data_IF_302265832583
#
_entry.id   IF_302265832583
#
_cell.length_a   1.000
_cell.length_b   1.000
_cell.length_c   1.000
_cell.angle_alpha   90.00
_cell.angle_beta   90.00
_cell.angle_gamma   90.00
#
_symmetry.space_group_name_H-M   'P 1'
#
loop_
_entity.id
_entity.type
_entity.pdbx_description
1 polymer ?
#
# COMPACT_ATOMS: atom_id res chain seq x y z
N UNK A 1 -39.00 -60.22 21.94
CA UNK A 1 -38.56 -60.91 20.41
C UNK A 1 -38.93 -59.33 19.83
N UNK A 2 -38.03 -58.06 19.85
CA UNK A 2 -37.48 -57.36 18.58
C UNK A 2 -38.76 -56.67 18.13
N UNK A 3 -38.80 -55.27 17.87
CA UNK A 3 -37.89 -54.12 17.31
C UNK A 3 -38.18 -52.88 17.46
N UNK A 4 -37.62 -51.88 18.48
CA UNK A 4 -37.89 -50.54 18.54
C UNK A 4 -37.09 -49.77 17.06
N UNK A 5 -37.98 -49.21 16.51
CA UNK A 5 -37.71 -48.30 15.59
C UNK A 5 -36.67 -47.23 15.58
N UNK A 6 -35.51 -46.85 15.92
CA UNK A 6 -34.79 -45.52 16.50
C UNK A 6 -35.17 -44.62 15.09
N UNK A 7 -35.71 -43.61 15.02
CA UNK A 7 -35.21 -42.55 13.78
C UNK A 7 -34.35 -41.84 14.06
N UNK A 8 -33.41 -42.54 13.54
CA UNK A 8 -32.21 -41.29 13.56
C UNK A 8 -32.71 -39.77 12.27
N UNK A 9 -32.71 -38.88 13.18
CA UNK A 9 -33.23 -38.00 12.21
C UNK A 9 -31.51 -37.46 11.83
N UNK A 10 -31.20 -37.46 10.32
CA UNK A 10 -30.05 -36.91 9.71
C UNK A 10 -30.08 -35.55 9.70
N UNK A 11 -29.36 -34.75 10.39
CA UNK A 11 -29.60 -33.39 10.68
C UNK A 11 -28.41 -32.80 8.92
N UNK A 12 -28.83 -33.01 8.17
CA UNK A 12 -27.88 -32.53 7.08
C UNK A 12 -27.51 -30.68 7.21
N UNK A 13 -26.30 -30.46 7.84
CA UNK A 13 -26.04 -29.69 7.81
C UNK A 13 -25.74 -28.76 6.17
N UNK A 14 -26.74 -28.30 5.81
CA UNK A 14 -26.51 -27.31 4.49
C UNK A 14 -25.31 -26.52 4.72
N UNK A 15 -24.24 -26.73 4.18
CA UNK A 15 -23.23 -25.39 3.94
C UNK A 15 -23.87 -25.16 2.74
N UNK A 16 -24.15 -23.66 2.62
CA UNK A 16 -24.18 -23.01 1.73
C UNK A 16 -22.67 -22.51 1.05
N UNK A 17 -22.53 -23.25 -0.12
CA UNK A 17 -21.34 -22.93 -0.49
C UNK A 17 -21.86 -21.30 -0.87
N UNK A 18 -21.38 -20.33 -0.54
CA UNK A 18 -21.29 -18.89 -0.90
C UNK A 18 -20.59 -19.25 -1.84
N UNK A 19 -20.60 -18.96 -3.59
CA UNK A 19 -19.81 -19.05 -4.22
C UNK A 19 -18.48 -16.99 -4.50
N UNK A 20 -17.59 -17.44 -3.66
CA UNK A 20 -16.88 -16.09 -3.74
C UNK A 20 -17.18 -15.32 -4.80
N UNK A 21 -17.76 -14.05 -4.76
CA UNK A 21 -17.40 -12.76 -5.64
C UNK A 21 -16.43 -12.80 -6.52
N UNK A 22 -15.47 -12.65 -5.86
CA UNK A 22 -14.06 -12.72 -5.97
C UNK A 22 -13.22 -13.49 -6.85
N UNK A 23 -12.72 -13.34 -8.01
CA UNK A 23 -12.01 -14.10 -8.74
C UNK A 23 -10.61 -13.70 -8.44
N UNK A 24 -9.83 -14.65 -8.97
CA UNK A 24 -8.05 -14.43 -8.53
C UNK A 24 -7.85 -13.65 -10.29
N UNK A 25 -7.11 -12.90 -9.79
CA UNK A 25 -6.31 -11.98 -11.09
C UNK A 25 -5.42 -13.13 -11.74
N UNK A 26 -5.14 -12.70 -13.22
CA UNK A 26 -4.19 -13.40 -13.71
C UNK A 26 -2.84 -13.06 -13.16
N UNK A 27 -1.69 -13.38 -13.31
CA UNK A 27 -0.43 -13.15 -13.20
C UNK A 27 -0.02 -13.24 -14.64
N UNK A 28 0.15 -11.51 -15.60
CA UNK A 28 0.45 -11.62 -17.09
C UNK A 28 2.09 -12.35 -17.12
N UNK A 29 2.85 -12.40 -16.46
CA UNK A 29 4.31 -13.02 -16.13
C UNK A 29 5.19 -12.47 -17.37
N UNK A 30 5.11 -11.08 -17.90
CA UNK A 30 6.36 -9.93 -18.61
C UNK A 30 6.99 -9.42 -18.03
N UNK A 31 8.12 -8.85 -18.62
CA UNK A 31 9.05 -7.80 -17.83
C UNK A 31 8.25 -6.85 -19.19
N UNK A 32 7.94 -5.49 -18.74
CA UNK A 32 7.70 -4.62 -19.46
C UNK A 32 8.56 -3.38 -19.17
N UNK A 33 8.71 -2.74 -20.62
CA UNK A 33 9.24 -1.36 -20.51
C UNK A 33 8.43 0.00 -21.29
N UNK A 34 8.05 1.14 -21.48
CA UNK A 34 7.34 1.73 -22.23
C UNK A 34 8.40 1.59 -23.69
N UNK A 35 6.82 1.55 -24.85
CA UNK A 35 7.82 1.94 -25.79
C UNK A 35 8.07 3.25 -26.60
N UNK A 36 9.45 4.46 -25.93
CA UNK A 36 9.83 5.24 -26.73
C UNK A 36 9.61 5.37 -28.38
N UNK A 37 10.20 6.68 -28.58
CA UNK A 37 10.01 7.06 -29.46
C UNK A 37 10.86 6.30 -30.37
N UNK A 38 12.06 6.35 -29.92
CA UNK A 38 13.06 5.64 -30.62
C UNK A 38 13.26 3.88 -30.65
N UNK A 39 12.56 3.49 -29.39
CA UNK A 39 11.89 2.14 -29.54
C UNK A 39 11.37 1.92 -30.62
N UNK A 40 10.58 2.33 -30.70
CA UNK A 40 8.83 2.35 -31.58
C UNK A 40 9.29 2.72 -33.16
N UNK A 41 10.30 3.31 -33.41
CA UNK A 41 10.87 3.52 -34.24
C UNK A 41 11.35 2.20 -35.26
N UNK A 42 12.61 1.97 -34.19
CA UNK A 42 13.52 0.77 -34.08
C UNK A 42 13.24 -0.71 -34.77
N UNK A 43 11.09 -0.68 -33.54
CA UNK A 43 10.63 -1.86 -34.00
C UNK A 43 9.24 -1.58 -35.07
N UNK A 44 9.61 -0.44 -35.75
CA UNK A 44 8.48 -0.08 -36.72
C UNK A 44 7.23 0.05 -36.52
N UNK A 45 6.83 0.83 -35.75
CA UNK A 45 5.52 1.30 -34.80
C UNK A 45 5.51 2.02 -35.32
N UNK A 46 4.56 2.64 -36.16
CA UNK A 46 3.64 4.46 -36.81
C UNK A 46 4.04 5.36 -35.71
N UNK A 47 3.35 4.89 -34.66
CA UNK A 47 3.25 5.99 -33.28
C UNK A 47 3.80 5.03 -32.36
N UNK A 48 4.61 5.85 -30.92
CA UNK A 48 5.05 5.42 -29.86
C UNK A 48 3.61 5.08 -28.80
N UNK A 49 3.46 4.29 -28.79
CA UNK A 49 2.56 3.74 -27.91
C UNK A 49 2.71 1.90 -27.54
N UNK A 50 2.01 1.36 -26.67
CA UNK A 50 2.38 0.21 -25.97
C UNK A 50 3.31 -0.07 -24.97
N UNK A 51 3.72 -1.38 -24.71
CA UNK A 51 4.95 -1.53 -23.58
C UNK A 51 5.51 -2.49 -24.39
N UNK A 52 6.31 -2.68 -24.22
CA UNK A 52 7.57 -3.73 -24.96
C UNK A 52 7.69 -4.61 -24.27
N UNK A 53 7.69 -5.72 -24.28
CA UNK A 53 7.81 -7.38 -23.47
C UNK A 53 9.56 -7.68 -23.43
N UNK A 54 9.95 -6.80 -22.52
CA UNK A 54 11.48 -7.58 -22.64
C UNK A 54 11.79 -9.28 -21.99
N UNK A 55 11.07 -9.41 -21.48
CA UNK A 55 11.20 -10.98 -20.62
C UNK A 55 9.71 -11.43 -20.60
N UNK A 56 9.48 -12.77 -20.77
CA UNK A 56 8.35 -13.32 -20.47
C UNK A 56 8.68 -14.96 -19.94
N UNK A 57 8.01 -14.87 -18.73
CA UNK A 57 8.18 -15.77 -17.58
C UNK A 57 7.50 -16.96 -18.35
N UNK A 58 8.43 -18.02 -17.87
CA UNK A 58 7.42 -19.63 -18.36
C UNK A 58 6.46 -20.00 -17.79
N UNK A 59 5.57 -20.25 -18.38
CA UNK A 59 3.97 -20.52 -17.81
C UNK A 59 3.51 -19.40 -17.14
N UNK A 60 3.51 -18.43 -17.45
CA UNK A 60 2.77 -17.18 -17.24
C UNK A 60 1.43 -17.02 -18.20
N UNK A 61 0.31 -16.24 -17.88
CA UNK A 61 -1.17 -15.81 -18.63
C UNK A 61 -0.22 -15.35 -20.68
N UNK A 62 0.68 -14.53 -20.31
CA UNK A 62 1.36 -14.02 -21.82
C UNK A 62 1.74 -15.29 -22.88
N UNK A 63 2.54 -16.12 -21.70
CA UNK A 63 3.57 -17.33 -22.24
C UNK A 63 2.08 -18.19 -22.84
N UNK A 64 1.09 -18.52 -21.89
CA UNK A 64 0.30 -19.61 -22.59
C UNK A 64 -1.13 -19.12 -23.66
N UNK A 65 -0.24 -17.52 -24.32
CA UNK A 65 -1.46 -16.88 -25.37
C UNK A 65 -0.05 -16.90 -26.51
N UNK A 66 0.98 -17.44 -25.94
CA UNK A 66 2.23 -17.71 -27.16
C UNK A 66 3.01 -16.20 -27.69
N UNK A 67 2.46 -15.85 -26.46
CA UNK A 67 3.68 -14.15 -26.35
C UNK A 67 5.13 -14.40 -26.24
N UNK A 68 5.97 -13.63 -26.90
CA UNK A 68 7.20 -13.30 -27.16
C UNK A 68 8.22 -12.17 -26.74
N UNK A 69 9.32 -12.27 -26.06
CA UNK A 69 10.07 -11.29 -25.68
C UNK A 69 10.35 -10.49 -27.18
N UNK A 70 9.92 -9.31 -27.20
CA UNK A 70 9.93 -8.11 -28.57
C UNK A 70 8.91 -7.89 -29.03
N UNK A 71 7.81 -8.44 -28.39
CA UNK A 71 6.29 -8.06 -28.78
C UNK A 71 6.01 -6.36 -28.10
N UNK A 72 5.88 -5.84 -28.76
CA UNK A 72 5.17 -4.60 -28.11
C UNK A 72 3.55 -4.83 -27.61
N UNK A 73 3.32 -4.51 -26.46
CA UNK A 73 1.57 -4.89 -25.88
C UNK A 73 1.03 -3.91 -26.24
N UNK A 74 -0.01 -3.41 -27.15
CA UNK A 74 -0.77 -2.73 -27.95
C UNK A 74 -2.28 -2.10 -26.71
N UNK A 75 -2.73 -3.61 -26.63
CA UNK A 75 -3.75 -3.58 -25.20
C UNK A 75 -4.31 -5.03 -25.39
N UNK A 76 -4.82 -4.81 -23.91
CA UNK A 76 -5.18 -6.35 -22.96
C UNK A 76 -6.64 -6.38 -22.94
N UNK A 77 -7.70 -7.68 -23.20
CA UNK A 77 -8.93 -7.77 -23.28
C UNK A 77 -9.66 -6.19 -24.00
N UNK A 78 -9.15 -5.56 -25.24
CA UNK A 78 -9.19 -4.38 -26.15
C UNK A 78 -8.71 -2.80 -25.13
N UNK A 79 -8.42 -3.42 -23.81
CA UNK A 79 -8.24 -1.82 -23.05
C UNK A 79 -6.84 -1.55 -23.62
N UNK A 80 -6.61 -0.87 -24.06
CA UNK A 80 -5.33 0.07 -24.25
C UNK A 80 -4.11 -0.18 -23.54
N UNK A 81 -3.17 -0.60 -23.49
CA UNK A 81 -1.79 -0.83 -22.67
C UNK A 81 -0.85 0.15 -22.62
N UNK A 82 -1.07 1.17 -22.33
CA UNK A 82 -0.04 2.75 -22.66
C UNK A 82 0.56 2.63 -21.14
N UNK A 83 1.70 3.22 -21.19
CA UNK A 83 2.01 3.72 -20.21
C UNK A 83 0.84 4.54 -18.67
N UNK A 84 1.41 4.15 -17.63
CA UNK A 84 0.24 4.76 -16.85
C UNK A 84 -1.00 4.18 -16.04
N UNK A 85 -1.87 4.94 -16.16
CA UNK A 85 -3.73 4.46 -15.25
C UNK A 85 -4.49 3.19 -16.74
N UNK A 86 -3.88 3.32 -18.19
CA UNK A 86 -4.17 2.60 -19.26
C UNK A 86 -3.64 1.37 -19.17
N UNK A 87 -2.52 0.85 -18.77
CA UNK A 87 -2.26 0.08 -18.62
C UNK A 87 -2.52 -0.91 -17.32
N UNK A 88 -2.49 -0.36 -16.07
CA UNK A 88 -3.09 -0.86 -15.07
C UNK A 88 -4.31 -1.35 -15.09
N UNK A 89 -5.23 -0.58 -15.90
CA UNK A 89 -6.76 -1.22 -16.36
C UNK A 89 -6.86 -2.62 -17.01
N UNK A 90 -5.80 -2.53 -17.83
CA UNK A 90 -5.70 -3.33 -18.88
C UNK A 90 -5.18 -4.51 -18.42
N UNK A 91 -4.57 -4.81 -17.52
CA UNK A 91 -4.02 -5.51 -16.37
C UNK A 91 -4.93 -6.07 -15.40
N UNK A 92 -5.62 -5.17 -14.80
CA UNK A 92 -6.68 -5.64 -13.91
C UNK A 92 -8.04 -6.44 -14.60
N UNK A 93 -8.07 -6.19 -15.80
CA UNK A 93 -9.26 -6.83 -16.77
C UNK A 93 -8.64 -8.62 -17.35
N UNK A 94 -7.80 -8.67 -16.32
CA UNK A 94 -7.02 -10.91 -16.70
C UNK A 94 -7.78 -11.08 -15.32
N UNK A 95 -8.58 -11.58 -15.11
CA UNK A 95 -9.11 -12.67 -14.65
C UNK A 95 -8.99 -14.23 -14.93
N UNK A 96 -8.58 -15.20 -14.06
CA UNK A 96 -9.04 -16.55 -13.78
C UNK A 96 -10.02 -17.07 -14.35
N UNK A 97 -10.23 -18.05 -15.37
CA UNK A 97 -11.54 -18.62 -15.84
C UNK A 97 -11.70 -18.00 -16.92
N UNK A 98 -11.44 -16.92 -17.21
CA UNK A 98 -11.27 -16.52 -18.60
C UNK A 98 -10.25 -16.10 -19.49
N UNK A 99 -10.63 -16.48 -20.92
CA UNK A 99 -9.22 -16.23 -21.99
C UNK A 99 -8.64 -14.89 -21.83
N UNK A 100 -7.59 -15.02 -21.51
CA UNK A 100 -7.00 -13.27 -21.99
C UNK A 100 -6.59 -13.16 -23.44
N UNK A 101 -6.77 -11.63 -24.19
CA UNK A 101 -6.81 -11.81 -25.43
C UNK A 101 -5.70 -10.05 -25.12
N UNK A 102 -4.69 -10.55 -26.55
CA UNK A 102 -3.46 -9.08 -26.34
C UNK A 102 -3.38 -9.43 -28.31
N UNK A 103 -3.37 -7.83 -27.86
CA UNK A 103 -3.13 -6.73 -28.98
C UNK A 103 -1.51 -6.82 -29.20
N UNK A 104 -0.99 -7.43 -29.77
CA UNK A 104 0.65 -6.87 -30.28
C UNK A 104 1.29 -6.56 -31.25
N UNK A 105 1.85 -5.50 -31.56
CA UNK A 105 2.93 -5.56 -32.33
C UNK A 105 4.07 -6.56 -32.61
N UNK A 106 4.14 -7.18 -33.41
CA UNK A 106 5.26 -8.49 -33.94
C UNK A 106 5.84 -8.54 -35.33
N UNK A 107 6.67 -8.54 -35.67
CA UNK A 107 7.70 -8.78 -36.95
C UNK A 107 6.55 -7.29 -37.98
N UNK A 108 6.68 -6.29 -37.52
CA UNK A 108 6.31 -5.04 -38.24
C UNK A 108 4.36 -5.17 -38.97
N UNK A 109 3.76 -5.86 -37.92
CA UNK A 109 2.57 -6.04 -37.78
C UNK A 109 1.43 -6.44 -36.52
N UNK A 110 0.68 -5.96 -36.76
CA UNK A 110 -0.67 -6.36 -35.64
C UNK A 110 -0.91 -8.08 -35.00
N UNK A 111 -0.67 -8.82 -34.58
CA UNK A 111 -1.24 -10.28 -33.99
C UNK A 111 -2.22 -9.50 -32.38
N UNK A 112 -3.03 -11.14 -32.95
CA UNK A 112 -4.05 -11.09 -31.79
C UNK A 112 -3.66 -12.29 -31.22
N UNK A 113 -3.15 -12.53 -29.65
CA UNK A 113 -2.98 -13.43 -28.72
C UNK A 113 -4.41 -13.99 -27.83
N UNK A 114 -4.54 -15.11 -27.75
CA UNK A 114 -5.51 -15.82 -26.51
C UNK A 114 -4.93 -16.93 -25.83
N UNK A 115 -5.16 -16.84 -25.07
CA UNK A 115 -4.25 -17.72 -23.90
C UNK A 115 -5.37 -17.64 -22.55
N UNK A 116 -4.88 -19.35 -21.79
CA UNK A 116 -5.41 -19.04 -20.73
C UNK A 116 -4.93 -18.55 -19.61
N UNK A 117 -5.82 -17.85 -18.64
CA UNK A 117 -4.92 -17.61 -17.68
C UNK A 117 -4.02 -18.19 -16.16
N UNK A 118 -3.12 -17.58 -16.20
CA UNK A 118 -2.19 -18.14 -15.03
C UNK A 118 -2.90 -17.62 -13.85
N UNK A 119 -3.68 -17.90 -12.46
CA UNK A 119 -3.84 -17.02 -11.83
C UNK A 119 -2.68 -16.55 -11.12
N UNK A 120 -2.65 -15.81 -9.97
CA UNK A 120 -1.83 -15.26 -9.29
C UNK A 120 -1.90 -16.36 -7.83
N UNK A 121 -0.30 -16.88 -7.90
CA UNK A 121 -0.86 -18.19 -6.57
C UNK A 121 -1.10 -17.31 -4.96
N UNK A 122 -1.92 -18.06 -4.54
CA UNK A 122 -2.31 -17.56 -3.29
C UNK A 122 -0.95 -17.75 -2.42
N UNK A 123 -0.68 -16.63 -1.43
CA UNK A 123 -0.18 -16.94 -0.45
C UNK A 123 0.33 -18.06 0.08
N UNK A 124 1.78 -18.05 0.68
CA UNK A 124 1.68 -19.04 2.00
C UNK A 124 2.27 -18.62 2.73
N UNK A 125 2.26 -19.38 3.58
CA UNK A 125 3.12 -19.00 5.10
C UNK A 125 3.83 -19.89 5.80
N UNK A 126 4.94 -19.99 6.59
CA UNK A 126 5.60 -21.19 7.22
C UNK A 126 4.24 -21.00 8.80
N UNK A 127 4.42 -20.24 8.85
CA UNK A 127 3.70 -19.97 10.80
C UNK A 127 2.43 -19.77 11.01
N UNK A 128 2.01 -19.43 9.46
CA UNK A 128 0.09 -19.18 9.71
C UNK A 128 -0.41 -19.95 8.67
N UNK A 129 -1.55 -19.76 8.29
CA UNK A 129 -2.73 -20.43 7.67
C UNK A 129 -3.23 -19.57 7.09
N UNK A 130 -3.07 -18.94 5.28
CA UNK A 130 -3.26 -17.47 5.19
C UNK A 130 -4.86 -18.06 4.24
N UNK A 131 -5.66 -17.16 5.09
CA UNK A 131 -6.91 -17.10 4.51
C UNK A 131 -7.09 -15.28 3.66
N UNK A 132 -7.94 -15.69 2.47
CA UNK A 132 -8.59 -14.83 1.58
C UNK A 132 -10.32 -14.84 2.01
N UNK A 133 -10.56 -13.58 2.49
CA UNK A 133 -11.71 -13.34 2.43
C UNK A 133 -12.18 -12.23 1.21
N UNK A 134 -13.24 -11.39 1.53
CA UNK A 134 -14.47 -10.59 1.06
C UNK A 134 -15.10 -10.14 1.58
N UNK A 135 -15.15 -8.26 1.59
CA UNK A 135 -16.03 -7.60 2.23
C UNK A 135 -17.13 -6.71 1.20
N UNK A 136 -18.00 -6.69 1.28
CA UNK A 136 -18.88 -5.43 0.78
C UNK A 136 -18.53 -4.16 0.52
N UNK A 137 -18.17 -3.14 -0.60
CA UNK A 137 -17.44 -1.88 -0.61
C UNK A 137 -18.21 -1.21 -1.63
N UNK A 138 -19.65 -0.13 -1.50
CA UNK A 138 -19.32 0.65 -2.46
C UNK A 138 -20.33 0.32 -3.51
N UNK A 139 -20.81 -0.75 -3.46
CA UNK A 139 -21.40 -1.69 -4.31
C UNK A 139 -20.32 -2.95 -5.26
N UNK A 140 -19.25 -2.95 -4.76
CA UNK A 140 -18.32 -4.08 -5.03
C UNK A 140 -17.58 -5.14 -3.93
N UNK A 141 -16.56 -5.46 -4.13
CA UNK A 141 -16.12 -6.52 -3.34
C UNK A 141 -14.70 -6.03 -2.87
N UNK A 142 -14.19 -5.83 -1.10
CA UNK A 142 -12.94 -5.26 -1.46
C UNK A 142 -12.04 -6.93 -0.83
N UNK A 143 -11.23 -7.36 -1.35
CA UNK A 143 -10.40 -8.54 -1.03
C UNK A 143 -9.50 -8.59 0.22
N UNK A 144 -9.81 -9.21 1.48
CA UNK A 144 -8.97 -8.89 2.58
C UNK A 144 -8.52 -10.65 2.70
N UNK A 145 -7.10 -10.23 3.25
CA UNK A 145 -6.23 -11.57 3.62
C UNK A 145 -5.74 -11.09 4.95
N UNK A 146 -5.77 -12.88 5.69
CA UNK A 146 -5.56 -12.49 6.85
C UNK A 146 -4.63 -14.33 7.10
N UNK A 147 -3.47 -13.60 8.12
CA UNK A 147 -2.25 -14.34 8.21
C UNK A 147 -3.14 -14.83 9.64
N UNK A 148 -3.23 -16.25 9.82
CA UNK A 148 -4.06 -16.50 11.06
C UNK A 148 -3.30 -17.83 11.89
N UNK A 149 -2.33 -17.45 12.87
CA UNK A 149 -1.48 -18.62 13.45
C UNK A 149 -2.10 -19.73 13.94
N UNK A 150 -1.39 -21.03 13.40
CA UNK A 150 -1.71 -22.62 13.59
C UNK A 150 -1.77 -22.78 15.14
N UNK A 151 -1.85 -22.18 16.12
CA UNK A 151 -2.35 -22.17 17.38
C UNK A 151 -3.43 -22.11 17.67
N UNK A 152 -3.55 -22.77 18.89
CA UNK A 152 -5.62 -22.80 19.25
C UNK A 152 -5.82 -21.31 19.41
N UNK A 153 -6.91 -20.42 19.13
CA UNK A 153 -7.46 -19.32 19.29
C UNK A 153 -7.70 -18.56 20.74
N UNK A 154 -8.77 -17.77 20.79
CA UNK A 154 -8.51 -16.38 19.82
C UNK A 154 -7.11 -16.13 19.96
N UNK A 155 -7.03 -15.25 18.98
CA UNK A 155 -5.22 -14.42 18.90
C UNK A 155 -5.33 -13.39 18.98
N UNK A 156 -4.32 -12.53 19.76
CA UNK A 156 -4.57 -10.61 19.72
C UNK A 156 -4.25 -10.96 17.91
N UNK A 157 -4.90 -9.36 17.57
CA UNK A 157 -5.11 -8.83 16.20
C UNK A 157 -3.87 -7.99 16.05
N UNK A 158 -3.61 -8.02 14.95
CA UNK A 158 -2.87 -7.06 14.21
C UNK A 158 -3.44 -6.22 12.96
N UNK A 159 -4.02 -5.13 12.74
CA UNK A 159 -4.38 -4.85 11.27
C UNK A 159 -3.74 -3.92 10.54
N UNK A 160 -3.20 -4.39 9.93
CA UNK A 160 -1.87 -4.08 8.92
C UNK A 160 -2.09 -2.71 8.25
N UNK A 161 -1.85 -1.86 8.30
CA UNK A 161 -2.02 -0.57 6.86
C UNK A 161 -0.64 -0.11 6.43
N UNK A 162 -0.60 -0.05 4.70
CA UNK A 162 0.24 -0.24 4.48
C UNK A 162 0.82 1.59 3.71
N UNK A 163 1.69 1.69 3.21
CA UNK A 163 2.20 2.75 2.49
C UNK A 163 1.07 3.51 1.63
N UNK A 164 1.11 4.49 0.78
CA UNK A 164 -0.06 5.36 0.08
C UNK A 164 0.12 5.00 -1.48
N UNK A 165 1.24 4.26 -1.74
CA UNK A 165 1.29 3.14 -3.50
C UNK A 165 0.45 2.40 -3.86
N UNK A 166 0.01 2.45 -4.92
CA UNK A 166 -1.46 1.85 -5.58
C UNK A 166 -0.26 0.77 -5.59
N UNK A 167 -0.37 -0.45 -4.65
CA UNK A 167 0.26 -1.77 -4.96
C UNK A 167 -0.22 -2.90 -4.22
N UNK A 168 -0.79 -4.24 -4.84
CA UNK A 168 -1.07 -5.37 -3.95
C UNK A 168 -0.59 -5.31 -2.57
N UNK A 169 -1.27 -5.48 -1.65
CA UNK A 169 -0.59 -6.47 0.00
C UNK A 169 -0.72 -7.78 0.27
N UNK A 170 -0.61 -8.01 -1.33
CA UNK A 170 -1.09 -9.68 -1.36
C UNK A 170 0.89 -10.06 -2.13
N UNK A 171 1.21 -11.57 -1.78
CA UNK A 171 2.23 -11.50 -2.51
C UNK A 171 3.57 -11.47 -2.45
N UNK A 172 3.88 -10.46 -1.46
CA UNK A 172 5.09 -9.59 -0.99
C UNK A 172 6.08 -10.34 -1.51
N UNK A 173 7.37 -10.11 -2.02
CA UNK A 173 8.47 -10.94 -2.41
C UNK A 173 9.36 -11.01 -1.17
N UNK A 174 9.81 -12.45 -0.50
CA UNK A 174 10.37 -12.80 0.49
C UNK A 174 11.41 -11.80 0.77
N UNK A 175 12.21 -10.65 0.42
CA UNK A 175 13.13 -9.27 0.27
C UNK A 175 12.09 -8.26 0.94
N UNK A 176 11.10 -8.24 0.32
CA UNK A 176 9.73 -7.19 0.80
C UNK A 176 10.31 -6.67 2.33
N UNK A 177 10.02 -5.86 2.61
CA UNK A 177 10.61 -4.96 4.12
C UNK A 177 8.91 -6.11 4.53
N UNK A 178 7.92 -5.40 4.17
CA UNK A 178 6.49 -5.37 5.14
C UNK A 178 6.34 -7.73 5.31
N UNK A 179 6.94 -8.09 3.90
CA UNK A 179 7.09 -9.49 4.44
C UNK A 179 8.00 -10.16 5.37
N UNK A 180 9.12 -9.28 5.94
CA UNK A 180 9.65 -9.85 6.82
C UNK A 180 8.96 -8.94 8.40
N UNK A 181 8.50 -8.19 8.24
CA UNK A 181 7.83 -7.79 9.17
C UNK A 181 6.44 -8.64 9.73
N UNK A 182 5.45 -8.85 8.83
CA UNK A 182 4.34 -9.89 9.07
C UNK A 182 4.57 -10.64 9.17
N UNK A 183 5.75 -11.67 8.58
CA UNK A 183 5.98 -12.71 8.95
C UNK A 183 6.35 -13.36 10.51
N UNK A 184 7.24 -12.53 11.05
CA UNK A 184 7.59 -12.61 12.31
C UNK A 184 6.71 -12.33 13.28
N UNK A 185 6.01 -10.73 12.69
CA UNK A 185 4.66 -11.02 14.21
C UNK A 185 4.03 -12.00 13.75
N UNK A 186 3.21 -12.50 12.80
CA UNK A 186 2.49 -13.62 12.88
C UNK A 186 3.17 -14.70 13.39
N UNK A 187 4.66 -15.29 13.29
CA UNK A 187 5.76 -15.90 14.29
C UNK A 187 5.43 -15.68 15.50
N UNK A 188 5.12 -14.83 16.08
CA UNK A 188 5.05 -14.65 17.29
C UNK A 188 3.31 -14.42 17.88
N UNK A 189 2.77 -15.36 16.84
CA UNK A 189 1.39 -15.44 17.21
C UNK A 189 0.45 -14.25 17.28
N UNK A 190 0.03 -13.42 16.58
CA UNK A 190 -0.60 -12.19 16.06
C UNK A 190 -1.30 -12.51 15.01
N UNK A 191 -2.35 -12.78 15.31
CA UNK A 191 -3.39 -12.70 13.84
C UNK A 191 -3.17 -11.29 12.84
N UNK A 192 -2.54 -11.79 11.58
CA UNK A 192 -2.36 -9.97 10.85
C UNK A 192 -3.63 -10.37 9.73
N UNK A 193 -4.21 -9.15 10.31
CA UNK A 193 -5.27 -8.68 8.80
C UNK A 193 -4.56 -7.52 7.75
N UNK A 194 -5.08 -7.60 6.78
CA UNK A 194 -4.59 -6.56 5.46
C UNK A 194 -5.94 -7.46 4.55
N UNK A 195 -6.28 -5.66 3.95
CA UNK A 195 -7.39 -5.62 2.90
C UNK A 195 -6.65 -4.97 2.04
N UNK A 196 -6.81 -4.95 0.66
CA UNK A 196 -6.49 -4.47 -0.75
C UNK A 196 -6.93 -3.02 -0.54
N UNK A 197 -6.19 -2.12 -1.12
CA UNK A 197 -6.82 -0.65 -1.62
C UNK A 197 -7.82 -1.36 -2.17
N UNK A 198 -8.67 0.28 -2.60
CA UNK A 198 -9.72 -0.35 -3.59
C UNK A 198 -8.97 0.16 -4.97
N UNK A 199 -9.65 -0.94 -6.04
CA UNK A 199 -9.19 -0.81 -7.33
C UNK A 199 -7.62 -1.66 -7.59
N UNK A 200 -6.81 -2.25 -5.96
CA UNK A 200 -6.08 -2.96 -5.98
C UNK A 200 -6.30 -4.79 -6.04
N UNK A 201 -5.75 -5.27 -5.91
CA UNK A 201 -5.65 -6.90 -5.53
C UNK A 201 -6.78 -7.67 -6.53
N UNK A 202 -7.64 -8.50 -6.40
CA UNK A 202 -8.64 -8.22 -6.66
C UNK A 202 -9.86 -8.14 -6.83
N UNK A 203 -10.18 -7.35 -6.19
CA UNK A 203 -10.89 -6.59 -6.01
C UNK A 203 -11.82 -5.80 -7.21
N UNK A 204 -13.39 -6.28 -7.19
CA UNK A 204 -14.03 -6.22 -8.07
C UNK A 204 -15.15 -5.02 -7.46
N UNK A 205 -14.77 -4.00 -8.87
CA UNK A 205 -15.87 -2.38 -8.88
C UNK A 205 -15.48 -2.24 -7.64
N UNK A 206 -14.50 -1.55 -7.01
CA UNK A 206 -14.43 -0.69 -6.31
C UNK A 206 -13.48 0.50 -6.76
N UNK A 207 -13.40 0.56 -8.04
CA UNK A 207 -12.57 1.84 -8.56
C UNK A 207 -11.14 1.86 -8.96
N UNK A 208 -10.91 2.81 -9.13
CA UNK A 208 -9.68 2.78 -9.36
C UNK A 208 -8.34 3.10 -8.42
N UNK A 209 -7.62 2.95 -7.80
CA UNK A 209 -6.38 3.31 -6.89
C UNK A 209 -6.08 4.51 -7.29
N UNK A 210 -5.33 5.15 -8.57
CA UNK A 210 -4.57 6.59 -9.03
C UNK A 210 -5.61 7.18 -9.13
N UNK A 211 -7.03 7.09 -9.21
CA UNK A 211 -8.03 8.50 -9.44
C UNK A 211 -9.00 8.72 -8.06
N UNK A 212 -8.74 7.48 -7.02
CA UNK A 212 -9.70 7.76 -6.41
C UNK A 212 -8.96 8.30 -4.95
N UNK A 213 -9.56 9.33 -4.16
CA UNK A 213 -9.22 10.16 -2.77
C UNK A 213 -9.04 9.60 -2.00
N UNK A 214 -8.28 10.13 -0.87
CA UNK A 214 -7.82 9.88 0.55
C UNK A 214 -9.21 9.12 0.98
N UNK A 215 -10.23 9.77 1.18
CA UNK A 215 -11.42 9.20 1.77
C UNK A 215 -12.18 8.03 1.79
N UNK A 216 -12.49 7.85 0.15
CA UNK A 216 -12.23 6.55 -0.48
C UNK A 216 -11.37 5.41 -0.12
N UNK A 217 -10.27 5.28 -0.18
CA UNK A 217 -9.41 4.63 1.13
C UNK A 217 -9.60 4.25 2.32
N UNK A 218 -9.55 5.66 3.02
CA UNK A 218 -10.06 5.70 4.57
C UNK A 218 -11.21 4.93 4.91
N UNK A 219 -12.72 5.12 4.33
CA UNK A 219 -13.62 4.24 3.87
C UNK A 219 -13.48 2.64 3.80
N UNK A 220 -12.13 2.22 3.07
CA UNK A 220 -12.47 0.85 2.93
C UNK A 220 -11.46 0.01 3.56
N UNK A 221 -10.81 0.98 4.56
CA UNK A 221 -10.05 0.54 5.86
C UNK A 221 -11.04 0.45 6.88
N UNK A 222 -12.02 1.23 6.67
CA UNK A 222 -12.83 1.23 8.07
C UNK A 222 -13.69 0.25 8.24
N UNK A 223 -14.55 0.01 7.18
CA UNK A 223 -14.90 -1.19 6.65
C UNK A 223 -14.19 -2.64 6.98
N UNK A 224 -13.33 -2.84 6.98
CA UNK A 224 -11.82 -3.87 6.63
C UNK A 224 -11.81 -4.05 8.00
N UNK A 225 -11.75 -2.90 8.67
CA UNK A 225 -11.15 -2.84 10.80
C UNK A 225 -13.03 -4.40 11.02
N UNK A 226 -14.36 -3.63 10.74
CA UNK A 226 -15.05 -3.96 11.60
C UNK A 226 -15.26 -5.66 11.11
N UNK A 227 -15.27 -5.86 9.65
CA UNK A 227 -15.18 -7.19 9.07
C UNK A 227 -14.07 -8.24 9.46
N UNK A 228 -12.94 -7.80 10.06
CA UNK A 228 -11.61 -8.25 10.88
C UNK A 228 -12.00 -9.04 11.98
N UNK A 229 -13.29 -7.92 13.14
CA UNK A 229 -14.46 -8.58 14.53
C UNK A 229 -14.74 -9.53 14.03
N UNK A 230 -15.08 -10.28 12.81
CA UNK A 230 -16.03 -11.36 12.88
C UNK A 230 -15.49 -13.03 13.09
N UNK A 231 -14.28 -12.69 12.67
CA UNK A 231 -13.26 -14.05 13.02
C UNK A 231 -13.15 -14.65 14.11
N UNK A 232 -13.78 -15.74 14.52
CA UNK A 232 -13.90 -16.34 15.51
C UNK A 232 -12.44 -16.82 16.42
N UNK A 233 -11.52 -16.36 15.61
CA UNK A 233 -10.40 -16.92 16.02
C UNK A 233 -9.67 -15.44 16.41
N UNK A 234 -10.20 -14.40 16.33
CA UNK A 234 -9.91 -12.66 16.52
C UNK A 234 -10.21 -12.41 17.95
N UNK A 235 -9.35 -12.31 18.96
CA UNK A 235 -9.76 -11.79 20.22
C UNK A 235 -9.83 -10.47 20.06
N UNK A 236 -10.85 -9.78 20.28
CA UNK A 236 -11.72 -8.41 19.77
C UNK A 236 -11.07 -7.75 20.83
N UNK A 237 -10.72 -8.14 22.35
CA UNK A 237 -10.34 -7.43 23.24
C UNK A 237 -9.04 -6.40 22.96
N UNK A 238 -8.44 -7.42 22.42
CA UNK A 238 -6.63 -7.13 21.89
C UNK A 238 -6.76 -7.42 20.55
N UNK A 239 -7.31 -6.45 19.87
CA UNK A 239 -7.17 -5.13 17.90
C UNK A 239 -6.09 -4.27 18.01
N UNK A 240 -4.93 -4.34 17.79
CA UNK A 240 -3.62 -3.14 17.28
C UNK A 240 -3.88 -2.94 15.81
N UNK A 241 -3.75 -1.65 15.61
CA UNK A 241 -3.53 -0.92 14.05
C UNK A 241 -2.00 -0.84 14.24
N UNK A 242 -1.59 -1.19 13.41
CA UNK A 242 0.03 -0.99 12.65
C UNK A 242 0.11 -0.25 11.31
N UNK A 243 0.43 0.91 11.50
CA UNK A 243 0.25 1.80 10.05
C UNK A 243 2.10 2.55 9.59
N UNK A 244 2.24 2.08 8.70
CA UNK A 244 3.45 2.79 7.69
C UNK A 244 3.42 3.70 7.08
N UNK A 245 4.06 4.44 7.33
CA UNK A 245 4.23 6.02 6.59
C UNK A 245 2.40 6.51 6.40
N UNK A 246 1.86 6.70 4.87
CA UNK A 246 0.12 7.19 4.59
C UNK A 246 -0.25 5.82 5.88
N UNK A 247 -0.27 4.69 6.24
CA UNK A 247 -0.64 3.94 6.80
C UNK A 247 -0.74 4.03 8.06
N UNK A 248 -0.03 4.72 8.58
CA UNK A 248 0.11 5.54 10.01
C UNK A 248 -0.82 6.80 10.38
N UNK A 249 -1.11 6.94 8.98
CA UNK A 249 -1.92 8.97 8.26
C UNK A 249 -3.33 8.30 8.88
N UNK A 250 -3.89 7.58 8.31
CA UNK A 250 -5.17 6.54 8.32
C UNK A 250 -5.36 6.26 9.73
N UNK A 251 -4.46 5.57 10.34
CA UNK A 251 -4.76 4.83 11.74
C UNK A 251 -5.55 5.70 12.93
N UNK A 252 -4.70 6.41 13.23
CA UNK A 252 -5.74 7.70 14.37
C UNK A 252 -7.37 7.81 14.00
N UNK A 253 -7.29 8.42 12.97
CA UNK A 253 -8.56 8.82 12.06
C UNK A 253 -9.61 7.61 12.28
N UNK A 254 -8.98 5.94 11.89
CA UNK A 254 -9.51 5.04 12.14
C UNK A 254 -9.93 4.70 13.55
N UNK A 255 -8.82 5.05 14.73
CA UNK A 255 -8.82 4.43 16.07
C UNK A 255 -9.26 5.24 16.55
N UNK A 256 -9.39 6.70 16.71
CA UNK A 256 -10.69 7.70 17.41
C UNK A 256 -11.97 7.23 17.55
N UNK A 257 -12.71 6.49 16.19
CA UNK A 257 -13.70 5.63 16.17
C UNK A 257 -13.77 4.78 16.95
N UNK A 258 -12.80 3.59 16.22
CA UNK A 258 -12.82 2.10 16.66
C UNK A 258 -12.62 1.87 18.05
N UNK A 259 -11.93 3.00 18.91
CA UNK A 259 -10.87 2.72 19.67
C UNK A 259 -10.12 0.98 20.18
N UNK A 260 -9.41 0.86 19.30
CA UNK A 260 -8.61 -0.48 19.24
C UNK A 260 -7.81 -0.82 20.80
N UNK A 261 -7.39 -1.82 21.17
CA UNK A 261 -6.51 -1.77 22.33
C UNK A 261 -5.21 -0.70 22.12
N UNK A 262 -4.98 -0.74 20.96
CA UNK A 262 -3.74 0.24 20.51
C UNK A 262 -3.28 0.33 19.16
N UNK A 263 -2.65 1.65 18.88
CA UNK A 263 -2.20 2.35 17.90
C UNK A 263 -0.12 2.30 17.55
N UNK A 264 0.25 1.16 16.34
CA UNK A 264 1.45 1.58 16.37
C UNK A 264 1.72 2.15 15.09
N UNK A 265 2.79 3.04 14.68
CA UNK A 265 3.31 3.58 13.49
C UNK A 265 4.44 3.93 13.43
N UNK A 266 4.73 3.60 11.99
CA UNK A 266 6.03 3.71 11.28
C UNK A 266 6.15 4.91 10.38
N UNK A 267 7.27 6.60 10.75
CA UNK A 267 7.53 6.71 9.76
C UNK A 267 6.44 7.35 9.08
N UNK A 268 5.88 8.59 10.49
CA UNK A 268 4.47 9.09 9.38
C UNK A 268 5.19 10.77 10.51
N UNK A 269 3.71 11.72 10.03
CA UNK A 269 3.66 12.68 10.79
C UNK A 269 2.45 12.93 10.59
N UNK A 270 2.35 13.80 12.01
CA UNK A 270 0.79 14.31 12.01
C UNK A 270 0.13 15.45 12.14
N UNK A 271 1.45 16.64 11.35
CA UNK A 271 0.94 17.86 11.22
C UNK A 271 0.38 18.03 10.00
N UNK A 272 -0.44 19.17 9.45
CA UNK A 272 -1.08 19.77 8.39
C UNK A 272 -0.19 19.06 7.59
N UNK A 273 -0.74 18.33 6.54
CA UNK A 273 -0.14 17.64 5.08
C UNK A 273 0.33 19.20 4.32
N UNK A 274 -0.30 20.17 4.14
CA UNK A 274 0.62 21.37 3.65
C UNK A 274 2.02 21.65 4.45
N UNK A 275 2.12 21.85 5.78
CA UNK A 275 3.82 22.17 6.58
C UNK A 275 4.63 20.62 6.40
N UNK A 276 3.83 19.28 6.16
CA UNK A 276 4.96 18.48 5.80
C UNK A 276 5.17 18.46 4.52
N UNK A 277 4.63 18.60 3.96
CA UNK A 277 4.85 19.05 2.40
C UNK A 277 6.15 20.40 2.36
N UNK A 278 5.95 21.50 3.05
CA UNK A 278 7.09 22.47 2.68
C UNK A 278 8.19 21.95 3.60
N UNK A 279 8.29 20.89 4.96
CA UNK A 279 9.35 20.32 5.91
C UNK A 279 9.84 19.30 4.40
N UNK A 280 9.38 18.77 4.15
CA UNK A 280 9.69 17.58 2.74
C UNK A 280 10.73 18.23 2.22
N UNK A 281 10.44 19.75 1.17
CA UNK A 281 11.05 19.79 0.22
C UNK A 281 12.17 20.53 1.05
N UNK A 282 11.90 21.43 2.11
CA UNK A 282 13.13 21.92 2.79
C UNK A 282 14.54 21.25 3.55
N UNK A 283 14.23 19.53 3.46
CA UNK A 283 14.86 18.76 4.13
C UNK A 283 15.47 18.03 3.44
N UNK A 284 14.53 17.43 2.25
CA UNK A 284 14.85 16.44 1.51
C UNK A 284 16.05 16.87 0.04
N UNK A 285 15.49 18.40 -0.21
CA UNK A 285 16.43 19.02 -1.46
C UNK A 285 18.11 19.23 -1.29
N UNK A 286 18.66 19.54 -0.31
CA UNK A 286 19.65 19.71 0.34
C UNK A 286 19.99 18.25 0.37
N UNK A 287 19.20 17.22 1.11
CA UNK A 287 20.31 15.63 1.31
C UNK A 287 20.00 14.85 -0.08
N UNK A 288 19.26 15.47 -1.19
CA UNK A 288 20.09 15.12 -3.06
C UNK A 288 20.71 16.16 -3.19
N UNK A 289 21.25 16.86 -2.42
CA UNK A 289 22.04 17.72 -3.27
C UNK A 289 21.73 18.91 -3.90
N UNK A 290 20.63 19.66 -3.84
CA UNK A 290 20.24 20.89 -4.04
C UNK A 290 20.53 21.84 -3.27
N UNK A 291 21.01 22.88 -3.84
CA UNK A 291 21.39 24.21 -3.13
C UNK A 291 20.78 24.92 -1.71
N UNK A 292 20.75 25.25 -0.67
CA UNK A 292 20.38 25.48 -0.22
C UNK A 292 19.34 27.25 -0.61
N UNK A 293 19.62 28.09 -0.49
CA UNK A 293 19.48 29.48 -1.29
C UNK A 293 18.19 28.74 -2.39
N UNK A 294 18.40 28.11 -3.52
CA UNK A 294 17.23 27.58 -4.52
C UNK A 294 16.36 26.97 -3.46
N UNK A 295 16.13 26.10 -2.64
CA UNK A 295 15.63 25.42 -1.68
C UNK A 295 14.62 26.75 -0.96
N UNK A 296 15.28 27.24 -0.61
CA UNK A 296 14.17 28.29 0.35
C UNK A 296 13.64 29.31 -0.81
N UNK A 297 13.90 29.56 -2.01
CA UNK A 297 12.97 30.51 -3.05
C UNK A 297 11.49 29.25 -3.47
N UNK A 298 12.54 27.69 -3.68
CA UNK A 298 10.83 27.28 -3.82
C UNK A 298 10.49 26.82 -2.99
N UNK A 299 10.86 26.66 -1.57
CA UNK A 299 9.90 26.56 -0.42
C UNK A 299 8.74 28.10 -0.44
N UNK A 300 9.30 29.77 -0.85
CA UNK A 300 8.14 30.32 -1.06
C UNK A 300 7.32 30.34 -2.01
N UNK A 301 7.62 29.72 -2.91
CA UNK A 301 6.75 29.65 -4.29
C UNK A 301 5.91 28.33 -3.92
N UNK A 302 6.51 27.43 -2.98
CA UNK A 302 5.81 26.35 -2.69
C UNK A 302 4.41 26.42 -1.79
N UNK A 303 4.74 27.38 -0.95
CA UNK A 303 3.66 28.46 -0.02
C UNK A 303 2.40 28.72 -0.56
N UNK A 304 2.84 29.12 -2.02
CA UNK A 304 2.13 29.87 -2.50
C UNK A 304 0.81 28.92 -3.15
N UNK A 305 2.08 27.89 -4.21
CA UNK A 305 1.66 26.89 -5.07
C UNK A 305 0.56 26.52 -4.15
N UNK A 306 0.70 25.57 -2.64
CA UNK A 306 -0.54 24.68 -1.81
C UNK A 306 -1.42 25.63 -1.56
N UNK A 307 -1.16 26.61 -0.95
CA UNK A 307 -2.54 27.52 -0.91
C UNK A 307 -3.56 27.36 -1.66
N UNK A 308 -2.97 28.14 -2.98
CA UNK A 308 -4.24 27.92 -3.94
C UNK A 308 -4.12 26.39 -4.47
N UNK A 309 -4.06 25.43 -4.09
CA UNK A 309 -4.16 24.07 -4.43
C UNK A 309 -5.21 23.77 -3.65
N UNK A 310 -5.20 23.84 -2.65
CA UNK A 310 -5.38 23.00 -1.08
C UNK A 310 -6.52 23.84 -0.44
N UNK A 311 -6.47 24.95 -0.57
CA UNK A 311 -7.62 26.35 0.23
C UNK A 311 -8.22 26.91 -1.08
N UNK A 312 -7.76 27.00 -1.74
CA UNK A 312 -8.53 27.89 -3.20
C UNK A 312 -9.15 26.75 -4.26
N UNK A 313 -8.89 25.61 -4.37
CA UNK A 313 -9.46 24.62 -4.55
C UNK A 313 -8.76 24.52 -6.23
N UNK A 314 -7.89 25.34 -6.97
CA UNK A 314 -7.18 25.54 -8.28
C UNK A 314 -7.00 23.81 -8.43
N UNK A 315 -7.10 23.35 -9.57
CA UNK A 315 -6.42 22.11 -10.05
C UNK A 315 -4.94 22.25 -10.19
N UNK A 316 -4.08 21.18 -10.39
CA UNK A 316 -2.94 21.41 -10.83
C UNK A 316 -2.59 21.56 -12.14
N UNK A 317 -3.36 21.35 -13.15
CA UNK A 317 -3.75 21.58 -14.78
C UNK A 317 -3.58 23.60 -14.53
N UNK A 318 -4.42 23.87 -13.89
CA UNK A 318 -4.18 24.96 -14.14
C UNK A 318 -3.15 25.93 -13.19
N UNK A 319 -2.57 25.64 -12.06
CA UNK A 319 -1.17 25.81 -11.40
C UNK A 319 -0.32 25.73 -12.53
N UNK A 320 0.24 24.65 -13.53
CA UNK A 320 0.74 24.50 -14.30
C UNK A 320 0.66 25.65 -15.42
N UNK A 321 0.09 26.07 -15.76
CA UNK A 321 0.23 27.80 -16.06
C UNK A 321 1.45 28.71 -15.55
N UNK A 322 1.17 29.09 -14.44
CA UNK A 322 2.67 29.80 -13.94
C UNK A 322 3.70 28.95 -13.66
N UNK A 323 4.79 29.72 -14.63
CA UNK A 323 5.91 29.46 -14.83
C UNK A 323 6.70 28.99 -13.36
N UNK A 324 6.68 29.66 -12.63
CA UNK A 324 7.11 29.47 -11.56
C UNK A 324 6.99 27.92 -10.39
N UNK A 325 5.27 27.71 -10.68
CA UNK A 325 5.03 26.67 -9.81
C UNK A 325 5.56 25.17 -11.35
N UNK A 326 5.29 25.31 -12.43
CA UNK A 326 5.49 24.33 -13.40
C UNK A 326 6.65 23.81 -12.69
N UNK A 327 8.05 24.37 -12.13
CA UNK A 327 8.61 23.55 -11.93
C UNK A 327 8.73 22.87 -10.92
N UNK A 328 8.06 23.40 -9.68
CA UNK A 328 8.18 22.25 -8.70
C UNK A 328 7.33 21.37 -8.55
N UNK A 329 5.79 21.59 -9.86
CA UNK A 329 5.15 20.48 -10.42
C UNK A 329 5.89 19.18 -11.00
N UNK A 330 6.84 19.69 -11.85
CA UNK A 330 7.75 18.74 -12.73
C UNK A 330 8.78 17.69 -11.58
N UNK A 331 9.33 18.56 -10.65
CA UNK A 331 10.57 17.95 -9.97
C UNK A 331 10.06 17.39 -8.53
N UNK A 332 8.88 18.14 -8.09
CA UNK A 332 8.95 17.55 -6.42
C UNK A 332 7.82 17.03 -6.61
N UNK A 333 6.65 17.24 -7.49
CA UNK A 333 5.22 16.67 -7.45
C UNK A 333 4.91 15.21 -8.64
N UNK A 334 5.91 14.89 -9.16
CA UNK A 334 5.91 13.97 -10.40
C UNK A 334 4.38 14.68 -11.30
N UNK A 335 3.92 15.65 -11.64
CA UNK A 335 2.84 16.39 -12.22
C UNK A 335 2.40 15.38 -13.47
N UNK A 336 1.29 14.50 -13.53
CA UNK A 336 1.33 13.99 -14.85
C UNK A 336 0.57 14.45 -15.80
N UNK A 337 0.43 16.01 -15.90
CA UNK A 337 0.03 17.00 -16.45
C UNK A 337 -1.90 16.95 -17.00
N UNK A 338 -2.10 16.50 -16.33
CA UNK A 338 -3.59 16.44 -16.06
C UNK A 338 -4.11 16.40 -14.56
N UNK A 339 -4.17 15.64 -13.61
CA UNK A 339 -4.73 15.54 -12.66
C UNK A 339 -4.48 14.47 -11.62
N UNK A 340 -2.74 14.21 -11.40
CA UNK A 340 -2.16 13.66 -10.70
C UNK A 340 -0.48 14.13 -10.31
N UNK A 341 -0.78 14.43 -8.89
CA UNK A 341 0.43 14.78 -8.44
C UNK A 341 0.60 13.59 -7.47
N UNK A 342 2.29 13.07 -7.29
CA UNK A 342 3.19 12.57 -6.22
C UNK A 342 2.09 10.93 -6.67
N UNK A 343 2.04 10.09 -8.01
CA UNK A 343 1.48 9.38 -8.17
C UNK A 343 -0.20 9.21 -8.02
N UNK A 344 -0.94 10.25 -7.02
CA UNK A 344 -2.05 9.76 -6.96
C UNK A 344 -2.85 11.16 -7.34
N UNK A 345 -4.47 10.62 -7.84
CA UNK A 345 -5.59 12.05 -7.97
C UNK A 345 -4.88 13.41 -6.79
N UNK A 346 -4.93 14.38 -7.32
CA UNK A 346 -4.72 15.66 -6.56
C UNK A 346 -5.97 15.72 -5.42
N UNK A 347 -7.01 15.34 -5.77
CA UNK A 347 -7.81 15.19 -4.38
C UNK A 347 -7.54 14.48 -3.41
N UNK A 348 -6.54 13.26 -3.02
CA UNK A 348 -6.62 12.70 -2.21
C UNK A 348 -5.36 13.65 -1.22
N UNK A 349 -4.76 14.55 -1.90
CA UNK A 349 -3.71 15.25 -0.91
C UNK A 349 -4.79 16.34 -0.15
N UNK A 350 -6.08 17.26 -1.47
CA UNK A 350 -6.77 17.93 -1.16
C UNK A 350 -7.50 17.56 0.22
N UNK A 351 -7.92 15.94 0.26
CA UNK A 351 -8.60 15.63 1.03
C UNK A 351 -8.09 15.23 2.55
N UNK A 352 -6.65 14.71 2.55
CA UNK A 352 -6.02 14.44 3.69
C UNK A 352 -5.42 15.68 4.03
N UNK A 353 -5.21 17.11 3.24
CA UNK A 353 -4.81 18.38 4.15
C UNK A 353 -6.37 18.66 5.24
N UNK A 354 -7.49 18.03 4.60
CA UNK A 354 -8.62 18.13 5.57
C UNK A 354 -8.76 17.74 6.58
N UNK A 355 -7.96 16.57 6.72
CA UNK A 355 -8.12 15.99 8.03
C UNK A 355 -7.29 16.70 9.25
N UNK A 356 -7.86 16.67 10.30
CA UNK A 356 -6.58 17.04 11.46
C UNK A 356 -6.50 15.71 12.64
N UNK A 357 -5.07 15.40 11.91
CA UNK A 357 -4.24 14.43 12.24
C UNK A 357 -4.24 14.25 14.07
N UNK A 358 -4.19 15.59 14.59
CA UNK A 358 -4.03 15.51 16.01
C UNK A 358 -5.07 15.51 16.92
N UNK A 359 -6.22 16.14 16.01
CA UNK A 359 -7.74 15.97 16.90
C UNK A 359 -7.98 14.41 17.21
N UNK A 360 -7.35 13.61 15.96
CA UNK A 360 -7.83 12.59 15.99
C UNK A 360 -6.94 11.18 16.64
N UNK A 361 -5.65 11.64 16.84
CA UNK A 361 -4.87 11.31 18.39
C UNK A 361 -5.37 11.64 19.83
N UNK A 362 -5.79 12.76 19.69
CA UNK A 362 -6.55 13.31 20.69
C UNK A 362 -7.83 12.45 21.35
N UNK A 363 -8.48 12.22 20.26
CA UNK A 363 -9.71 11.35 20.61
C UNK A 363 -9.25 10.10 20.94
N UNK A 364 -8.69 9.58 20.52
CA UNK A 364 -7.96 7.55 20.63
C UNK A 364 -7.71 7.94 22.33
N UNK A 365 -8.06 7.03 22.43
CA UNK A 365 -8.15 6.89 24.63
C UNK A 365 -7.28 5.71 24.48
N UNK A 366 -6.43 4.48 23.49
CA UNK A 366 -6.08 3.16 23.72
C UNK A 366 -4.94 3.53 23.95
N UNK A 367 -3.69 2.76 23.71
CA UNK A 367 -2.31 2.89 23.82
C UNK A 367 -1.65 3.14 22.73
N UNK A 368 -0.22 4.01 22.49
CA UNK A 368 -0.02 4.52 21.27
C UNK A 368 1.55 4.22 21.71
N UNK A 369 1.99 3.56 20.32
CA UNK A 369 3.68 3.66 20.19
C UNK A 369 4.33 3.72 18.89
N UNK A 370 4.51 5.16 18.84
CA UNK A 370 5.16 6.13 17.99
C UNK A 370 6.65 5.82 17.69
N UNK A 371 6.63 5.35 16.16
CA UNK A 371 8.28 4.74 15.95
C UNK A 371 9.04 5.69 14.85
N UNK A 372 9.98 6.37 14.90
CA UNK A 372 10.98 6.93 14.01
C UNK A 372 11.99 6.47 13.27
N UNK A 373 12.54 6.12 12.14
CA UNK A 373 13.78 5.67 12.12
C UNK A 373 14.81 7.07 11.92
N UNK A 374 15.82 6.52 12.49
CA UNK A 374 17.08 7.75 12.53
C UNK A 374 17.35 8.28 11.56
N UNK A 375 17.48 7.47 9.84
CA UNK A 375 17.71 7.84 9.13
C UNK A 375 16.81 7.66 7.55
N UNK A 376 15.08 8.16 8.37
CA UNK A 376 14.10 8.19 7.44
C UNK A 376 13.89 9.64 6.89
N UNK A 377 14.37 9.76 5.70
CA UNK A 377 14.14 10.91 5.39
C UNK A 377 12.52 11.52 4.54
N UNK A 378 11.95 10.69 4.86
CA UNK A 378 10.26 10.90 4.74
C UNK A 378 9.39 11.19 5.73
N UNK A 379 9.75 10.65 6.72
CA UNK A 379 9.41 11.25 8.12
C UNK A 379 10.34 13.09 8.17
N UNK A 380 11.11 13.09 7.53
CA UNK A 380 12.10 14.52 7.97
C UNK A 380 12.80 14.42 9.13
N UNK A 381 12.62 14.13 10.16
CA UNK A 381 12.91 13.87 11.76
C UNK A 381 11.87 13.93 12.77
N UNK A 382 12.34 13.23 13.55
CA UNK A 382 11.72 12.85 14.88
C UNK A 382 10.74 13.81 15.79
N UNK A 383 10.30 14.96 14.90
CA UNK A 383 9.55 15.88 15.87
C UNK A 383 8.21 15.37 16.13
N UNK A 384 7.92 14.87 14.61
CA UNK A 384 6.28 14.63 14.46
C UNK A 384 5.86 13.36 15.63
N UNK A 385 6.85 12.25 15.38
CA UNK A 385 7.02 10.98 16.20
C UNK A 385 6.62 11.60 17.70
N UNK A 386 7.61 12.27 17.91
CA UNK A 386 7.62 12.61 19.75
C UNK A 386 6.29 13.25 19.92
N UNK A 387 5.62 14.26 19.03
CA UNK A 387 4.82 14.94 19.02
C UNK A 387 3.16 14.05 19.14
N UNK A 388 3.24 12.90 18.38
CA UNK A 388 1.84 12.33 18.60
C UNK A 388 2.13 11.52 20.16
N UNK A 389 3.49 10.78 20.51
CA UNK A 389 3.30 10.57 22.14
C UNK A 389 3.19 11.38 22.77
N UNK A 390 3.33 12.97 22.61
CA UNK A 390 2.94 13.88 23.63
C UNK A 390 1.44 14.21 23.87
N UNK A 391 0.58 14.31 22.23
CA UNK A 391 -0.70 14.13 22.49
C UNK A 391 -1.22 13.38 22.93
N UNK A 392 -1.02 12.20 22.40
CA UNK A 392 -1.34 10.83 23.28
C UNK A 392 -1.52 11.00 25.26
N UNK A 393 -0.12 11.23 25.34
CA UNK A 393 -0.25 11.38 26.93
C UNK A 393 -0.77 12.49 27.71
N UNK A 394 -1.07 13.52 26.43
CA UNK A 394 -1.92 14.67 26.99
C UNK A 394 -3.84 14.10 27.17
N UNK A 395 -3.80 13.55 26.62
CA UNK A 395 -5.21 13.24 26.42
C UNK A 395 -5.63 12.10 27.29
N UNK A 396 -4.78 10.87 27.66
CA UNK A 396 -4.65 9.62 28.69
C UNK A 396 -3.12 10.12 29.17
N UNK A 397 -2.90 10.72 30.21
CA UNK A 397 -1.52 10.54 30.96
C UNK A 397 -0.98 8.76 30.93
N UNK A 398 0.20 8.07 30.21
CA UNK A 398 1.26 7.24 30.26
C UNK A 398 0.69 6.09 29.05
N UNK A 399 0.04 7.01 28.72
CA UNK A 399 -0.69 6.00 26.87
C UNK A 399 -0.06 6.08 25.45
N UNK A 400 0.89 7.36 25.49
CA UNK A 400 2.31 7.49 24.29
C UNK A 400 3.70 7.10 24.55
N UNK A 401 3.91 6.19 23.88
CA UNK A 401 5.56 6.08 23.81
C UNK A 401 6.12 6.12 22.71
N UNK A 402 7.63 6.85 22.19
CA UNK A 402 8.03 6.96 21.62
C UNK A 402 9.57 6.34 21.60
N UNK A 403 9.67 5.81 20.14
CA UNK A 403 11.05 5.18 20.63
C UNK A 403 11.65 5.46 18.69
N UNK A 404 13.30 5.68 19.10
CA UNK A 404 13.98 6.13 18.37
C UNK A 404 14.53 4.41 17.31
N UNK A 405 14.75 3.95 16.27
CA UNK A 405 15.02 2.80 15.72
C UNK A 405 16.29 3.40 14.69
N UNK A 406 17.46 3.03 15.63
CA UNK A 406 18.83 3.76 15.14
C UNK A 406 18.98 3.49 13.53
N UNK A 407 19.71 4.49 12.89
CA UNK A 407 20.19 3.75 11.31
C UNK A 407 19.28 3.56 10.74
N UNK A 408 17.69 3.47 10.64
CA UNK A 408 16.86 3.13 9.56
C UNK A 408 16.05 4.20 9.16
N UNK A 409 15.79 3.76 7.46
CA UNK A 409 15.06 4.59 6.58
C UNK A 409 13.67 4.30 6.51
N UNK A 410 13.27 4.87 5.66
CA UNK A 410 11.87 4.92 5.87
C UNK A 410 11.39 3.34 5.43
N UNK A 411 12.38 2.68 4.55
CA UNK A 411 11.90 1.16 4.38
C UNK A 411 12.06 0.17 5.54
N UNK A 412 12.40 0.57 6.93
CA UNK A 412 12.83 -0.30 7.27
C UNK A 412 14.17 -0.95 7.46
N UNK A 413 14.64 -0.45 6.80
CA UNK A 413 16.34 -1.19 6.75
C UNK A 413 17.27 -0.35 7.48
N UNK A 414 18.36 -0.73 8.21
CA UNK A 414 19.21 -0.43 8.39
C UNK A 414 20.57 0.52 7.46
N UNK A 415 20.26 1.25 7.07
CA UNK A 415 21.32 2.29 6.14
C UNK A 415 22.19 3.25 6.66
N UNK A 416 22.44 3.34 8.28
CA UNK A 416 23.19 4.15 9.01
C UNK A 416 23.02 5.12 9.14
N UNK A 417 23.20 6.16 7.93
CA UNK A 417 22.36 8.27 8.55
C UNK A 417 21.39 8.04 7.32
N UNK A 418 20.79 9.16 7.26
CA UNK A 418 19.96 9.42 6.31
C UNK A 418 20.91 10.26 4.84
N UNK A 419 22.06 11.02 5.41
CA UNK A 419 22.86 11.14 3.55
C UNK A 419 23.00 9.89 3.33
N UNK A 420 23.78 8.68 3.88
CA UNK A 420 24.17 7.34 3.13
C UNK A 420 22.58 6.65 2.58
N UNK A 421 21.48 6.90 3.16
CA UNK A 421 20.58 6.34 3.03
C UNK A 421 20.29 6.58 1.67
N UNK A 422 20.05 8.30 1.77
CA UNK A 422 19.48 8.77 0.02
C UNK A 422 20.17 8.49 -1.12
N UNK A 423 21.55 8.68 -0.87
CA UNK A 423 22.72 8.04 -2.02
C UNK A 423 22.21 7.01 -2.13
N UNK A 424 21.84 5.90 -1.36
CA UNK A 424 21.98 4.60 -1.29
C UNK A 424 20.57 3.85 -2.62
N UNK A 425 19.41 4.91 -2.09
CA UNK A 425 18.26 4.54 -3.04
C UNK A 425 18.32 4.14 -4.42
N UNK A 426 19.35 5.73 -5.31
CA UNK A 426 19.33 5.20 -6.46
C UNK A 426 20.64 4.15 -6.82
N UNK A 427 21.08 3.63 -5.86
CA UNK A 427 22.61 2.96 -5.95
C UNK A 427 22.19 1.13 -6.50
N UNK A 428 22.40 0.70 -7.32
CA UNK A 428 22.20 -0.79 -7.89
C UNK A 428 22.27 -1.57 -6.06
N UNK A 429 23.03 -1.59 -5.39
CA UNK A 429 23.01 -2.03 -3.69
C UNK A 429 21.97 -1.87 -3.23
N UNK A 430 20.84 -1.02 -3.18
CA UNK A 430 19.68 -0.92 -2.89
C UNK A 430 19.05 -2.47 -2.56
N UNK A 431 19.08 -2.98 -3.51
CA UNK A 431 17.64 -4.18 -3.48
C UNK A 431 18.45 -5.42 -2.44
N UNK A 432 19.96 -5.26 -2.42
CA UNK A 432 20.87 -6.22 -1.30
C UNK A 432 20.30 -5.81 0.44
N UNK A 433 20.51 -3.97 0.07
CA UNK A 433 19.94 -3.90 1.72
C UNK A 433 18.38 -4.52 1.76
N UNK A 434 17.35 -3.82 0.70
CA UNK A 434 16.22 -4.73 1.59
C UNK A 434 16.23 -6.19 1.36
N UNK A 435 16.94 -7.07 0.98
CA UNK A 435 17.21 -8.04 0.98
C UNK A 435 17.71 -8.47 2.87
N UNK A 436 18.70 -7.83 3.20
CA UNK A 436 19.57 -8.46 3.98
C UNK A 436 19.64 -7.28 5.53
N UNK A 437 19.01 -6.55 5.04
CA UNK A 437 19.39 -5.09 6.02
C UNK A 437 17.61 -4.64 6.81
N UNK A 438 16.73 -5.30 6.49
CA UNK A 438 15.70 -5.28 7.53
C UNK A 438 15.60 -5.22 8.96
N UNK A 439 15.09 -4.07 9.69
CA UNK A 439 16.06 -4.02 11.02
C UNK A 439 14.88 -4.59 11.56
N UNK A 440 14.93 -5.84 12.42
CA UNK A 440 14.14 -6.74 13.49
C UNK A 440 13.98 -5.66 15.00
N UNK A 441 14.41 -5.10 15.28
CA UNK A 441 13.90 -4.14 16.35
C UNK A 441 13.14 -3.45 16.28
N UNK A 442 12.41 -2.88 15.23
CA UNK A 442 10.93 -2.41 15.10
C UNK A 442 10.17 -4.06 15.38
N UNK A 443 10.41 -5.06 14.94
CA UNK A 443 9.62 -6.44 15.38
C UNK A 443 9.84 -6.91 16.96
N UNK A 444 10.72 -6.39 17.70
CA UNK A 444 10.70 -6.41 19.00
C UNK A 444 9.96 -5.53 19.85
N UNK A 445 10.34 -4.23 19.38
CA UNK A 445 9.72 -3.47 20.02
C UNK A 445 8.47 -3.14 19.95
N UNK A 446 7.99 -3.81 18.66
CA UNK A 446 6.27 -3.75 18.62
C UNK A 446 5.76 -4.89 19.04
N UNK A 447 6.40 -5.82 19.81
CA UNK A 447 6.29 -6.72 20.19
C UNK A 447 6.23 -6.63 21.38
N UNK A 448 7.28 -6.19 21.87
CA UNK A 448 7.30 -6.11 23.68
C UNK A 448 6.19 -4.65 24.23
N UNK A 449 5.97 -3.45 23.42
CA UNK A 449 4.70 -2.84 23.62
C UNK A 449 3.43 -3.57 23.53
N UNK A 450 3.43 -4.36 22.54
CA UNK A 450 2.18 -5.17 22.70
C UNK A 450 2.04 -6.09 24.10
N UNK A 451 2.72 -6.98 24.16
CA UNK A 451 3.28 -7.54 25.23
C UNK A 451 2.43 -7.04 26.73
N UNK A 452 3.35 -5.75 26.76
CA UNK A 452 3.32 -4.78 27.95
C UNK A 452 1.27 -4.02 28.18
N UNK A 453 1.54 -3.71 27.02
CA UNK A 453 -0.47 -3.30 26.97
C UNK A 453 -1.29 -4.39 26.85
N UNK A 454 -0.89 -5.96 26.60
CA UNK A 454 -1.94 -6.82 27.46
C UNK A 454 -2.03 -7.41 28.83
N UNK A 455 -0.77 -6.84 29.17
CA UNK A 455 -0.18 -7.07 30.82
C UNK A 455 0.24 -8.55 31.00
N UNK A 456 0.62 -9.29 29.61
CA UNK A 456 1.37 -10.51 29.40
C UNK A 456 3.30 -10.18 29.53
N UNK A 457 3.96 -9.22 29.75
CA UNK A 457 5.31 -9.47 30.09
C UNK A 457 5.69 -10.25 31.08
N UNK A 458 6.74 -11.35 30.60
CA UNK A 458 7.67 -12.87 31.65
C UNK A 458 8.49 -11.85 32.34
#
# INVERSE_FOLDING_TARGET
MKLIYAFAFLLLSIHLCHAQHIQRRGRLGVQLEPAADSLAQALGLKEARGMVIRQVFPGATYANAGGKSGDVLLAVNGLPANPGNALQEALQSVREGQPARFTVWRDGKIAELEGAVAPIPYETSATSEVLYGEIPYKGGWLRTIVNKPNAPGPHPAIYFIPGYTCSSVESFSPIHPYRKLLDSLSGLGYAIFRVEKPGMGDNVSTGNCLELGFDNELEAYRVAYDAMQRYDFINTDNIFIWGHSMGGVYAPIIAAETQPRGVAVYGITHEVWVEYLLKMVRYQNPLLGHDYAETDRDVRTLYALLYEHYYLGKSSKELYQNPDYRKILDRDFAFDGEDQILYRHEDFWRELNAHNLSEAWAGFHGQVLSLYGEADMEAVNDEAQREIARIANTANPGHGAFKLVEGTDHSMIKVGSMEKGAKLRSAPEYREYLETKFNYDIVAMTHEWIQRVMGTER
#
